data_IF_817981438709
#
_entry.id   IF_817981438709
#
_cell.length_a   1.000
_cell.length_b   1.000
_cell.length_c   1.000
_cell.angle_alpha   90.00
_cell.angle_beta   90.00
_cell.angle_gamma   90.00
#
_symmetry.space_group_name_H-M   'P 1'
#
loop_
_entity.id
_entity.type
_entity.pdbx_description
1 polymer ?
#
# COMPACT_ATOMS: atom_id res chain seq x y z
N UNK A 1 61.06 -66.91 -40.71
CA UNK A 1 60.72 -65.42 -41.31
C UNK A 1 59.13 -65.00 -40.72
N UNK A 2 59.33 -64.30 -39.94
CA UNK A 2 57.58 -64.11 -39.17
C UNK A 2 57.81 -62.24 -39.29
N UNK A 3 56.81 -61.90 -40.08
CA UNK A 3 56.52 -60.62 -39.76
C UNK A 3 55.50 -60.07 -38.81
N UNK A 4 56.19 -59.28 -37.87
CA UNK A 4 55.11 -59.08 -36.68
C UNK A 4 54.69 -57.10 -37.64
N UNK A 5 53.22 -57.56 -37.92
CA UNK A 5 52.72 -56.27 -38.13
C UNK A 5 52.23 -55.35 -36.77
N UNK A 6 52.36 -54.27 -36.50
CA UNK A 6 52.20 -53.40 -35.60
C UNK A 6 51.45 -52.45 -35.78
N UNK A 7 49.85 -52.60 -35.39
CA UNK A 7 48.67 -51.64 -35.48
C UNK A 7 49.30 -50.38 -34.58
N UNK A 8 49.50 -49.15 -34.85
CA UNK A 8 49.17 -47.94 -34.56
C UNK A 8 48.57 -47.71 -34.26
N UNK A 9 47.19 -47.45 -33.36
CA UNK A 9 45.96 -46.79 -32.82
C UNK A 9 46.41 -45.12 -32.78
N UNK A 10 45.59 -44.81 -33.31
CA UNK A 10 45.83 -42.70 -33.35
C UNK A 10 44.12 -42.85 -32.17
N UNK A 11 44.53 -42.26 -31.11
CA UNK A 11 43.88 -41.90 -30.28
C UNK A 11 43.26 -40.76 -30.80
N UNK A 12 42.27 -40.45 -31.38
CA UNK A 12 41.38 -38.94 -31.33
C UNK A 12 41.23 -38.34 -30.32
N UNK A 13 41.91 -37.29 -29.92
CA UNK A 13 41.23 -37.11 -29.09
C UNK A 13 40.30 -35.68 -29.71
N UNK A 14 39.11 -35.34 -28.98
CA UNK A 14 37.95 -34.63 -29.43
C UNK A 14 38.83 -33.37 -28.65
N UNK A 15 38.60 -32.22 -29.36
CA UNK A 15 39.03 -30.83 -28.30
C UNK A 15 37.49 -30.53 -27.21
N UNK A 16 37.17 -30.67 -26.45
CA UNK A 16 36.06 -30.57 -25.30
C UNK A 16 36.09 -29.30 -25.29
N UNK A 17 35.41 -28.54 -26.38
CA UNK A 17 34.85 -27.24 -26.78
C UNK A 17 33.97 -26.70 -25.79
N UNK A 18 34.10 -26.49 -24.01
CA UNK A 18 33.36 -25.51 -23.36
C UNK A 18 32.61 -24.83 -24.19
N UNK A 19 31.13 -24.80 -23.99
CA UNK A 19 30.40 -23.98 -24.86
C UNK A 19 30.68 -22.48 -24.10
N UNK A 20 31.07 -21.46 -25.22
CA UNK A 20 31.36 -20.35 -25.27
C UNK A 20 29.79 -19.63 -24.11
N UNK A 21 29.78 -19.58 -23.01
CA UNK A 21 28.95 -18.47 -22.65
C UNK A 21 28.28 -17.14 -22.87
N UNK A 22 27.29 -16.60 -23.46
CA UNK A 22 26.88 -16.05 -23.34
C UNK A 22 26.33 -14.54 -22.34
N UNK A 23 26.86 -13.36 -22.96
CA UNK A 23 26.12 -12.51 -21.91
C UNK A 23 24.71 -11.41 -21.76
N UNK A 24 23.89 -11.40 -21.53
CA UNK A 24 22.87 -10.66 -21.10
C UNK A 24 23.56 -9.15 -20.36
N UNK A 25 22.89 -8.46 -21.71
CA UNK A 25 23.62 -7.17 -21.01
C UNK A 25 22.42 -6.38 -20.25
N UNK A 26 23.00 -6.08 -19.28
CA UNK A 26 21.98 -5.26 -17.74
C UNK A 26 20.70 -4.23 -18.74
N UNK A 27 21.63 -3.32 -20.00
CA UNK A 27 20.66 -2.73 -20.45
C UNK A 27 19.27 -3.71 -21.09
N UNK A 28 19.41 -4.63 -21.71
CA UNK A 28 18.01 -5.24 -22.38
C UNK A 28 17.01 -5.75 -21.49
N UNK A 29 17.79 -6.35 -19.60
CA UNK A 29 17.14 -6.41 -18.57
C UNK A 29 16.11 -5.11 -18.05
N UNK A 30 17.00 -3.94 -18.09
CA UNK A 30 16.47 -2.90 -17.49
C UNK A 30 15.19 -1.88 -18.79
N UNK A 31 15.70 -2.54 -20.12
CA UNK A 31 14.61 -2.01 -21.00
C UNK A 31 13.45 -2.59 -20.92
N UNK A 32 13.29 -4.12 -20.77
CA UNK A 32 12.25 -5.12 -20.83
C UNK A 32 11.65 -4.85 -19.35
N UNK A 33 11.90 -4.59 -17.75
CA UNK A 33 11.83 -4.43 -16.80
C UNK A 33 10.65 -3.24 -16.79
N UNK A 34 11.77 -1.93 -17.51
CA UNK A 34 10.96 -0.33 -17.47
C UNK A 34 9.69 -0.63 -18.44
N UNK A 35 9.39 -1.31 -19.76
CA UNK A 35 8.61 -1.51 -20.28
C UNK A 35 7.38 -2.32 -19.50
N UNK A 36 7.60 -3.00 -18.71
CA UNK A 36 6.29 -3.95 -17.91
C UNK A 36 6.43 -2.73 -16.60
N UNK A 37 6.93 -2.35 -16.10
CA UNK A 37 6.41 -0.98 -14.80
C UNK A 37 5.67 -0.10 -15.63
N UNK A 38 5.70 0.45 -16.85
CA UNK A 38 5.46 1.34 -17.60
C UNK A 38 4.04 0.75 -17.62
N UNK A 39 3.94 -0.36 -18.53
CA UNK A 39 2.69 -0.84 -18.48
C UNK A 39 1.45 -1.78 -17.31
N UNK A 40 2.28 -1.81 -16.32
CA UNK A 40 1.60 -1.83 -15.13
C UNK A 40 1.57 -0.68 -14.16
N UNK A 41 1.89 0.59 -14.30
CA UNK A 41 1.20 1.76 -13.65
C UNK A 41 -0.16 2.49 -15.07
N UNK A 42 -0.01 1.94 -15.92
CA UNK A 42 -1.60 2.28 -16.42
C UNK A 42 -1.62 3.73 -17.06
N UNK A 43 -2.46 4.32 -16.65
CA UNK A 43 -2.74 5.66 -17.12
C UNK A 43 -1.73 6.21 -16.49
N UNK A 44 -1.15 6.05 -15.32
CA UNK A 44 -0.13 7.07 -14.54
C UNK A 44 1.24 6.60 -15.50
N UNK A 45 1.28 5.70 -16.45
CA UNK A 45 2.82 5.33 -16.62
C UNK A 45 3.45 6.13 -17.84
N UNK A 46 2.24 7.25 -18.49
CA UNK A 46 3.10 8.58 -19.46
C UNK A 46 3.20 9.47 -18.74
N UNK A 47 2.88 9.53 -17.33
CA UNK A 47 3.27 11.07 -16.95
C UNK A 47 4.84 10.59 -15.77
N UNK A 48 4.87 9.73 -15.29
CA UNK A 48 5.83 8.95 -14.55
C UNK A 48 7.27 9.10 -14.95
N UNK A 49 8.14 9.86 -13.86
CA UNK A 49 9.41 9.75 -13.86
C UNK A 49 10.03 8.65 -13.14
N UNK A 50 10.48 8.12 -14.42
CA UNK A 50 11.11 6.46 -14.18
C UNK A 50 12.57 6.96 -13.94
N UNK A 51 13.47 6.34 -12.82
CA UNK A 51 15.12 6.16 -13.10
C UNK A 51 15.01 4.76 -12.37
N UNK A 52 16.25 4.63 -12.83
CA UNK A 52 16.99 2.90 -12.74
C UNK A 52 17.66 3.58 -11.15
N UNK A 53 17.59 2.34 -10.12
CA UNK A 53 18.11 2.71 -8.87
C UNK A 53 19.33 1.66 -8.80
N UNK A 54 20.18 1.90 -8.66
CA UNK A 54 21.62 0.94 -8.53
C UNK A 54 22.45 0.88 -9.82
N UNK A 55 22.88 -0.09 -9.83
CA UNK A 55 23.56 -0.39 -11.45
C UNK A 55 23.52 -1.97 -11.23
N UNK A 56 22.46 -2.15 -12.42
CA UNK A 56 22.61 -3.87 -12.91
C UNK A 56 23.71 -4.39 -13.49
N UNK A 57 23.97 -5.92 -13.31
CA UNK A 57 24.90 -6.12 -13.78
C UNK A 57 24.47 -7.21 -14.75
N UNK A 58 25.26 -7.07 -15.85
CA UNK A 58 24.87 -7.93 -16.95
C UNK A 58 25.32 -9.19 -16.34
N UNK A 59 24.26 -10.09 -16.91
CA UNK A 59 24.28 -11.84 -16.51
C UNK A 59 24.45 -13.00 -17.50
N UNK A 60 25.35 -13.94 -17.36
CA UNK A 60 26.46 -14.87 -17.98
C UNK A 60 25.13 -15.64 -17.63
N UNK A 61 24.98 -16.46 -18.90
CA UNK A 61 23.86 -17.89 -19.19
C UNK A 61 24.78 -19.06 -20.37
N UNK A 62 24.59 -20.31 -20.00
CA UNK A 62 24.67 -21.37 -21.50
C UNK A 62 24.33 -20.53 -22.48
N UNK A 63 24.90 -20.77 -23.77
CA UNK A 63 24.36 -20.60 -25.31
C UNK A 63 22.89 -21.16 -25.31
N UNK A 64 22.35 -20.81 -26.32
CA UNK A 64 21.05 -21.13 -26.41
C UNK A 64 20.13 -19.55 -27.07
N UNK A 65 18.71 -20.59 -27.38
CA UNK A 65 17.54 -19.29 -27.74
C UNK A 65 17.17 -18.90 -26.58
N UNK A 66 17.65 -17.26 -26.51
CA UNK A 66 17.34 -16.22 -25.14
C UNK A 66 15.85 -15.31 -25.06
N UNK A 67 15.53 -15.76 -24.27
CA UNK A 67 14.33 -14.55 -23.95
C UNK A 67 14.00 -14.09 -22.31
N UNK A 68 13.73 -12.58 -22.15
CA UNK A 68 13.18 -12.47 -21.25
C UNK A 68 11.65 -11.67 -20.89
N UNK A 69 11.44 -12.31 -19.50
CA UNK A 69 10.44 -12.07 -19.36
C UNK A 69 10.19 -10.96 -18.35
N UNK A 70 9.99 -10.05 -17.78
CA UNK A 70 10.03 -9.38 -17.47
C UNK A 70 8.04 -9.30 -16.23
N UNK A 71 8.59 -10.03 -15.03
CA UNK A 71 7.27 -10.26 -14.31
C UNK A 71 6.31 -8.85 -13.96
N UNK A 72 4.94 -8.95 -13.27
CA UNK A 72 4.32 -7.68 -12.90
C UNK A 72 5.05 -7.37 -11.27
N UNK A 73 5.45 -6.33 -10.52
CA UNK A 73 5.95 -5.77 -9.33
C UNK A 73 4.33 -6.35 -8.85
N UNK A 74 4.96 -6.55 -7.65
CA UNK A 74 3.63 -7.11 -6.33
C UNK A 74 3.96 -5.82 -5.65
N UNK A 75 2.16 -5.89 -5.01
CA UNK A 75 2.03 -4.50 -4.00
C UNK A 75 1.41 -3.61 -5.08
N UNK A 76 0.84 -2.56 -4.48
CA UNK A 76 -0.09 -1.57 -4.82
C UNK A 76 0.84 -0.34 -5.39
N UNK A 77 0.41 -0.10 -7.12
CA UNK A 77 1.30 1.29 -7.70
C UNK A 77 0.42 2.01 -7.78
N UNK A 78 0.88 3.92 -7.95
CA UNK A 78 2.21 3.92 -7.47
C UNK A 78 2.92 3.58 -5.99
N UNK A 79 4.27 3.55 -6.12
CA UNK A 79 5.11 3.57 -5.49
C UNK A 79 6.89 4.29 -5.72
N UNK A 80 7.25 5.12 -4.34
CA UNK A 80 8.46 5.46 -4.81
C UNK A 80 9.54 4.60 -5.19
N UNK A 81 9.20 3.44 -4.91
CA UNK A 81 10.41 2.32 -4.89
C UNK A 81 9.32 1.00 -5.74
N UNK A 82 9.93 0.29 -6.96
CA UNK A 82 9.39 -0.53 -7.66
C UNK A 82 10.70 -1.81 -8.03
N UNK A 83 10.45 -2.75 -6.97
CA UNK A 83 11.44 -3.77 -7.55
C UNK A 83 10.59 -4.69 -9.24
N UNK A 84 11.36 -5.19 -9.92
CA UNK A 84 10.59 -5.52 -11.52
C UNK A 84 11.29 -6.59 -11.43
N UNK A 85 10.97 -7.82 -10.98
CA UNK A 85 11.60 -9.21 -11.05
C UNK A 85 11.58 -9.46 -12.96
N UNK A 86 13.03 -9.74 -13.36
CA UNK A 86 13.37 -10.22 -14.88
C UNK A 86 13.70 -12.07 -14.66
N UNK A 87 12.67 -12.42 -15.61
CA UNK A 87 13.57 -13.80 -15.90
C UNK A 87 13.61 -13.79 -17.00
N UNK A 88 14.97 -14.37 -17.07
CA UNK A 88 16.45 -14.73 -18.19
C UNK A 88 16.13 -16.25 -18.46
N UNK A 89 15.46 -16.36 -19.61
CA UNK A 89 15.43 -18.51 -19.74
C UNK A 89 16.33 -18.70 -21.42
N UNK A 90 16.86 -19.71 -21.01
CA UNK A 90 17.32 -19.97 -22.38
C UNK A 90 16.61 -21.23 -22.76
N UNK A 91 15.71 -21.31 -23.92
CA UNK A 91 15.79 -23.14 -24.55
C UNK A 91 14.50 -23.24 -23.76
N UNK A 92 13.48 -21.86 -23.35
CA UNK A 92 12.32 -22.47 -22.52
C UNK A 92 12.51 -22.33 -20.98
N UNK A 93 13.97 -22.52 -20.47
CA UNK A 93 14.25 -23.11 -18.99
C UNK A 93 14.82 -21.41 -18.44
N UNK A 94 14.40 -21.48 -17.67
CA UNK A 94 14.78 -19.97 -16.27
C UNK A 94 16.08 -20.67 -16.04
N UNK A 95 16.71 -19.86 -16.83
CA UNK A 95 18.39 -19.95 -16.47
C UNK A 95 18.63 -18.86 -14.88
N UNK A 96 18.25 -17.87 -15.06
CA UNK A 96 18.66 -16.63 -14.13
C UNK A 96 17.27 -15.93 -13.56
N UNK A 97 17.13 -15.17 -12.47
CA UNK A 97 16.43 -14.38 -12.00
C UNK A 97 17.06 -13.30 -11.64
N UNK A 98 16.63 -11.85 -12.33
CA UNK A 98 17.35 -10.94 -11.68
C UNK A 98 16.25 -9.88 -11.12
N UNK A 99 16.07 -9.15 -9.98
CA UNK A 99 15.69 -7.81 -9.82
C UNK A 99 16.15 -6.28 -10.10
N UNK A 100 15.06 -5.85 -11.16
CA UNK A 100 15.41 -4.13 -11.60
C UNK A 100 14.54 -3.26 -10.72
N UNK A 101 15.46 -2.65 -9.89
CA UNK A 101 14.79 -1.27 -9.38
C UNK A 101 14.87 -0.18 -9.89
N UNK A 102 13.71 0.70 -9.87
CA UNK A 102 13.12 1.93 -10.03
C UNK A 102 13.11 2.96 -9.06
N UNK A 103 12.77 3.95 -8.76
CA UNK A 103 12.52 5.34 -8.18
C UNK A 103 11.42 5.34 -9.48
N UNK A 104 10.15 5.79 -8.65
CA UNK A 104 8.97 6.32 -10.13
C UNK A 104 8.11 7.55 -8.76
N UNK A 105 8.10 8.81 -9.81
CA UNK A 105 7.85 9.69 -9.12
C UNK A 105 6.05 10.00 -10.34
N UNK A 106 4.91 10.18 -9.45
CA UNK A 106 3.64 10.40 -10.28
C UNK A 106 3.13 11.50 -10.10
N UNK A 107 3.55 12.82 -10.82
CA UNK A 107 2.53 13.81 -10.23
C UNK A 107 1.31 14.00 -10.71
N UNK A 108 0.22 13.88 -9.90
CA UNK A 108 -1.22 13.85 -10.26
C UNK A 108 -2.19 15.34 -9.44
N UNK A 109 -3.05 15.86 -10.13
CA UNK A 109 -3.49 16.89 -9.55
C UNK A 109 -4.73 15.98 -8.59
N UNK A 110 -4.41 15.90 -7.09
CA UNK A 110 -5.25 15.54 -5.90
C UNK A 110 -5.55 16.84 -5.02
N UNK A 111 -6.87 16.34 -4.32
CA UNK A 111 -7.19 17.03 -3.08
C UNK A 111 -6.20 17.35 -2.15
N UNK A 112 -5.88 18.59 -2.19
CA UNK A 112 -4.63 18.70 -0.51
C UNK A 112 -5.68 19.43 0.00
N UNK A 113 -5.21 19.99 1.82
CA UNK A 113 -5.74 21.04 2.65
C UNK A 113 -5.12 22.01 1.93
N UNK A 114 -5.91 23.36 2.15
CA UNK A 114 -5.76 24.27 2.20
C UNK A 114 -4.92 25.44 3.22
N UNK A 115 -5.32 24.79 4.86
CA UNK A 115 -4.71 25.35 5.37
C UNK A 115 -4.94 24.09 6.56
N UNK A 116 -3.96 24.66 7.87
CA UNK A 116 -4.33 23.42 8.72
C UNK A 116 -5.43 23.43 9.37
N UNK A 117 -5.85 22.06 9.82
CA UNK A 117 -7.09 21.65 10.47
C UNK A 117 -6.58 21.12 11.91
N UNK A 118 -7.70 21.49 12.74
CA UNK A 118 -7.55 20.29 13.91
C UNK A 118 -8.47 19.54 14.01
N UNK A 119 -7.75 18.44 14.86
CA UNK A 119 -9.03 16.85 15.08
C UNK A 119 -10.17 17.47 16.02
N UNK A 120 -11.11 16.45 15.09
CA UNK A 120 -12.26 16.75 15.16
C UNK A 120 -13.32 17.40 14.24
N UNK A 121 -12.54 18.61 13.46
CA UNK A 121 -13.00 19.10 11.89
C UNK A 121 -13.88 18.65 11.06
N UNK A 122 -15.07 18.92 10.91
CA UNK A 122 -16.35 18.63 9.99
C UNK A 122 -15.91 19.05 8.73
N UNK A 123 -15.86 18.22 7.45
CA UNK A 123 -15.71 18.47 6.04
C UNK A 123 -16.25 19.62 5.46
N UNK A 124 -16.96 20.37 5.87
CA UNK A 124 -17.46 21.52 5.59
C UNK A 124 -16.60 22.69 6.18
N UNK A 125 -15.63 22.31 7.40
CA UNK A 125 -14.98 23.54 7.56
C UNK A 125 -13.57 23.18 7.00
N UNK A 126 -13.50 22.53 6.07
CA UNK A 126 -12.27 22.08 5.84
C UNK A 126 -12.08 23.30 4.45
N UNK A 127 -10.91 24.26 4.09
CA UNK A 127 -10.12 24.62 2.98
C UNK A 127 -9.55 23.28 2.24
N UNK A 128 -10.47 23.15 1.11
CA UNK A 128 -9.55 22.17 0.09
C UNK A 128 -9.38 22.16 -0.95
N UNK A 129 -8.41 22.64 -1.69
CA UNK A 129 -7.99 22.57 -3.00
C UNK A 129 -7.27 21.67 -3.87
N UNK A 130 -7.54 21.58 -5.42
CA UNK A 130 -6.37 21.02 -5.76
C UNK A 130 -4.97 21.45 -5.79
N UNK A 131 -4.15 20.73 -5.98
CA UNK A 131 -2.93 20.66 -6.06
C UNK A 131 -2.23 19.71 -6.79
N UNK A 132 -0.94 19.49 -7.17
CA UNK A 132 -0.06 18.87 -7.80
C UNK A 132 0.82 17.41 -6.50
N UNK A 133 0.32 16.64 -6.82
CA UNK A 133 1.10 15.95 -5.52
C UNK A 133 2.06 14.35 -6.24
N UNK A 134 3.36 14.27 -5.75
CA UNK A 134 3.61 13.30 -5.71
C UNK A 134 3.04 11.82 -5.12
N UNK A 135 1.90 11.40 -6.32
CA UNK A 135 1.20 10.13 -5.28
C UNK A 135 2.04 8.96 -5.38
N UNK A 136 3.18 8.74 -5.79
CA UNK A 136 4.19 7.73 -5.89
C UNK A 136 4.79 7.25 -3.91
N UNK A 137 4.65 8.39 -3.46
CA UNK A 137 5.35 8.91 -2.21
C UNK A 137 4.32 9.14 -1.20
N UNK A 138 2.88 9.07 -1.48
CA UNK A 138 1.37 8.93 -0.50
C UNK A 138 1.21 7.59 -0.49
N UNK A 139 1.39 7.56 0.70
CA UNK A 139 0.86 6.04 1.78
C UNK A 139 -0.97 5.96 2.15
N UNK A 140 -1.70 5.48 1.62
CA UNK A 140 -2.60 5.95 1.86
C UNK A 140 -4.39 5.64 0.68
N UNK A 141 -5.15 6.11 0.88
CA UNK A 141 -6.24 6.28 -0.23
C UNK A 141 -6.76 7.25 -0.22
N UNK A 142 -5.94 8.30 -1.42
CA UNK A 142 -6.84 9.68 -2.06
C UNK A 142 -7.88 10.06 -2.26
N UNK A 143 -8.37 10.79 -1.45
CA UNK A 143 -9.86 11.43 -1.37
C UNK A 143 -10.09 12.09 -2.74
N UNK A 144 -11.19 11.41 -3.67
CA UNK A 144 -10.86 11.90 -5.22
C UNK A 144 -12.13 12.77 -5.04
N UNK A 145 -13.07 12.91 -4.40
CA UNK A 145 -14.12 13.72 -4.31
C UNK A 145 -14.78 14.05 -2.84
N UNK A 146 -14.85 15.57 -2.61
CA UNK A 146 -15.13 15.80 -0.53
C UNK A 146 -17.03 14.94 -0.54
N UNK A 147 -17.43 14.74 -1.33
CA UNK A 147 -18.39 14.26 -1.14
C UNK A 147 -18.66 12.61 -0.25
N UNK A 148 -17.10 11.67 -0.41
CA UNK A 148 -17.05 10.88 0.12
C UNK A 148 -16.46 10.84 1.62
N UNK A 149 -16.48 11.86 2.31
CA UNK A 149 -16.23 12.69 3.35
C UNK A 149 -17.76 13.07 4.44
N UNK A 150 -18.61 12.73 3.50
CA UNK A 150 -20.09 12.47 4.76
C UNK A 150 -20.09 11.98 5.76
N UNK A 151 -20.66 12.30 6.60
CA UNK A 151 -20.59 11.38 7.67
C UNK A 151 -19.48 11.41 8.44
N UNK A 152 -18.21 11.95 8.49
CA UNK A 152 -16.76 11.65 8.98
C UNK A 152 -16.22 13.04 9.38
N UNK A 153 -15.21 12.72 10.26
CA UNK A 153 -14.51 14.13 11.15
C UNK A 153 -12.88 13.76 10.89
N UNK A 154 -12.74 15.11 11.03
CA UNK A 154 -10.77 14.53 11.35
C UNK A 154 -10.58 13.76 12.10
N UNK A 155 -9.42 12.94 12.13
CA UNK A 155 -9.33 11.67 13.24
C UNK A 155 -8.11 11.98 13.43
N UNK A 156 -6.97 12.96 13.44
CA UNK A 156 -5.92 14.20 13.95
C UNK A 156 -6.04 15.24 13.09
N UNK A 157 -5.43 16.10 13.85
CA UNK A 157 -4.65 16.97 12.99
C UNK A 157 -4.14 17.06 11.64
N UNK A 158 -4.04 17.80 10.83
CA UNK A 158 -3.73 18.13 9.55
C UNK A 158 -2.86 19.38 9.16
N UNK A 159 -1.71 19.57 8.21
CA UNK A 159 -1.50 20.26 8.05
C UNK A 159 -1.36 20.94 6.57
N UNK A 160 -1.65 22.00 6.28
CA UNK A 160 -1.97 22.81 4.99
C UNK A 160 -0.83 21.95 3.94
N UNK A 161 -0.78 22.07 2.67
CA UNK A 161 -0.44 21.15 1.59
C UNK A 161 -0.76 19.92 1.75
N UNK A 162 -0.46 19.16 2.53
CA UNK A 162 -0.88 17.68 2.63
C UNK A 162 -2.01 17.09 1.63
N UNK A 163 -1.67 15.93 1.35
CA UNK A 163 -3.21 15.59 0.67
C UNK A 163 -3.92 14.82 1.29
N UNK A 164 -5.09 15.02 0.86
CA UNK A 164 -6.30 14.66 1.82
C UNK A 164 -6.18 12.81 1.44
N UNK A 165 -6.23 12.04 2.62
CA UNK A 165 -6.17 10.52 2.73
C UNK A 165 -7.87 10.55 3.84
N UNK A 166 -8.22 9.42 2.58
CA UNK A 166 -9.71 8.73 3.67
C UNK A 166 -8.97 8.51 5.16
N UNK A 167 -8.05 8.18 5.49
CA UNK A 167 -7.69 7.54 6.56
C UNK A 167 -7.01 8.81 7.78
N UNK A 168 -7.42 10.00 7.30
CA UNK A 168 -7.18 11.29 8.07
C UNK A 168 -8.54 11.53 8.46
N UNK A 169 -9.76 10.55 8.30
CA UNK A 169 -11.02 10.66 8.92
C UNK A 169 -11.50 9.83 9.21
N UNK A 170 -12.50 9.47 10.38
CA UNK A 170 -13.04 9.06 11.52
C UNK A 170 -15.14 9.33 11.51
N UNK A 171 -15.62 7.91 11.44
CA UNK A 171 -16.80 8.55 11.33
C UNK A 171 -17.24 9.49 12.63
N UNK A 172 -18.05 9.95 12.95
CA UNK A 172 -18.44 10.94 13.77
C UNK A 172 -19.09 9.56 14.64
N UNK A 173 -18.85 9.53 15.80
CA UNK A 173 -19.29 9.03 16.76
C UNK A 173 -21.03 9.04 17.19
N UNK A 174 -22.05 8.74 18.02
CA UNK A 174 -23.11 8.99 18.51
C UNK A 174 -23.11 9.54 19.66
N UNK A 175 -21.61 9.26 20.43
CA UNK A 175 -21.02 9.13 21.78
C UNK A 175 -19.99 9.90 22.00
N UNK A 176 -19.33 10.93 22.20
CA UNK A 176 -18.12 11.33 22.04
C UNK A 176 -17.39 11.45 23.24
N UNK A 177 -15.90 11.04 23.43
CA UNK A 177 -15.57 11.36 24.87
C UNK A 177 -15.64 12.82 25.81
N UNK A 178 -16.13 12.42 27.13
CA UNK A 178 -16.18 13.64 27.52
C UNK A 178 -17.74 14.25 27.67
N UNK A 179 -18.21 13.54 26.95
CA UNK A 179 -20.16 13.99 25.94
C UNK A 179 -20.91 13.64 27.59
N UNK A 180 -21.57 14.85 27.39
CA UNK A 180 -22.74 14.54 28.58
C UNK A 180 -23.78 13.61 28.13
N UNK A 181 -23.85 12.35 28.06
CA UNK A 181 -25.22 11.31 28.04
C UNK A 181 -26.55 10.74 29.02
N UNK A 182 -27.57 10.85 28.09
CA UNK A 182 -28.78 10.42 28.67
C UNK A 182 -28.41 8.66 29.42
N UNK A 183 -28.87 7.97 30.39
CA UNK A 183 -28.32 6.66 30.76
C UNK A 183 -29.46 6.37 31.20
N UNK A 184 -30.46 5.36 30.35
CA UNK A 184 -30.74 4.74 30.74
C UNK A 184 -30.86 3.26 31.17
N UNK A 185 -31.00 3.05 32.48
CA UNK A 185 -31.08 1.71 33.28
C UNK A 185 -32.43 0.92 33.02
N UNK A 186 -32.57 -0.45 32.51
CA UNK A 186 -33.42 -1.02 32.39
C UNK A 186 -33.74 -2.51 33.48
N UNK A 187 -34.53 -2.02 34.30
CA UNK A 187 -34.20 -3.63 35.12
C UNK A 187 -35.70 -4.25 35.21
N UNK A 188 -36.23 -5.04 34.70
CA UNK A 188 -37.48 -5.52 34.32
C UNK A 188 -38.18 -4.68 33.43
N UNK A 189 -39.90 -4.15 34.59
CA UNK A 189 -40.70 -2.94 34.13
C UNK A 189 -40.54 -2.05 34.29
N UNK A 190 -39.30 -1.83 35.29
CA UNK A 190 -38.73 -0.55 35.54
C UNK A 190 -37.79 -0.19 34.69
N UNK A 191 -37.92 1.83 34.04
CA UNK A 191 -36.61 2.21 33.39
C UNK A 191 -36.58 3.10 33.85
N UNK A 192 -35.32 3.52 34.52
CA UNK A 192 -34.78 5.06 35.08
C UNK A 192 -34.00 5.80 33.88
N UNK A 193 -33.88 6.97 33.88
CA UNK A 193 -33.31 7.72 33.52
C UNK A 193 -32.57 8.99 34.51
N UNK A 194 -30.91 8.41 33.93
CA UNK A 194 -29.71 9.29 34.73
C UNK A 194 -28.98 9.76 33.60
N UNK A 195 -28.14 10.91 34.54
CA UNK A 195 -27.20 11.39 33.10
C UNK A 195 -25.81 10.48 34.15
N UNK A 196 -25.01 10.83 32.89
CA UNK A 196 -23.31 10.20 33.08
C UNK A 196 -22.74 10.42 32.15
N UNK A 197 -21.32 10.74 32.29
CA UNK A 197 -19.97 11.20 31.37
C UNK A 197 -19.47 10.18 30.22
N UNK A 198 -19.64 10.02 29.42
CA UNK A 198 -18.66 8.49 28.86
C UNK A 198 -17.39 9.39 28.58
N UNK A 199 -16.47 8.10 29.27
CA UNK A 199 -14.85 7.89 28.72
C UNK A 199 -14.46 8.00 27.87
N UNK A 200 -15.08 7.28 26.66
CA UNK A 200 -14.70 7.34 25.32
C UNK A 200 -15.83 7.05 24.26
N UNK A 201 -15.13 7.36 23.20
CA UNK A 201 -15.99 7.68 21.65
C UNK A 201 -16.95 6.47 21.42
N UNK A 202 -17.98 6.70 21.18
CA UNK A 202 -18.64 4.77 20.57
C UNK A 202 -19.84 5.33 19.52
N UNK A 203 -20.11 4.35 18.49
CA UNK A 203 -21.11 4.78 17.53
C UNK A 203 -22.19 3.82 18.10
N UNK A 204 -23.54 3.61 17.68
CA UNK A 204 -24.52 3.13 18.30
C UNK A 204 -24.51 1.63 17.99
N UNK A 205 -24.20 0.92 19.04
CA UNK A 205 -24.33 -0.42 19.12
C UNK A 205 -23.39 -0.80 19.68
N UNK A 206 -22.04 0.19 20.00
CA UNK A 206 -21.03 0.17 20.81
C UNK A 206 -21.20 -0.22 22.01
N UNK A 207 -20.47 -0.33 23.20
CA UNK A 207 -20.78 -0.82 24.42
C UNK A 207 -19.12 0.23 24.96
N UNK A 208 -19.60 1.47 26.13
CA UNK A 208 -18.58 2.54 26.12
C UNK A 208 -18.73 2.63 27.48
N UNK A 209 -17.78 2.80 28.23
CA UNK A 209 -17.64 2.99 30.23
C UNK A 209 -18.35 4.85 30.25
N UNK A 210 -19.01 4.56 31.11
CA UNK A 210 -20.34 5.24 31.35
C UNK A 210 -20.01 6.29 32.79
N UNK A 211 -19.47 6.99 33.66
CA UNK A 211 -19.16 7.62 34.66
C UNK A 211 -21.02 7.94 34.87
N UNK A 212 -21.56 7.67 35.67
CA UNK A 212 -22.88 7.55 35.73
C UNK A 212 -22.72 8.80 37.01
N UNK A 213 -23.64 9.97 37.22
CA UNK A 213 -23.50 10.87 38.29
C UNK A 213 -23.84 10.60 39.75
N UNK A 214 -22.83 10.84 40.16
CA UNK A 214 -22.85 10.17 41.59
C UNK A 214 -22.54 8.93 41.99
N UNK A 215 -21.69 8.66 41.05
CA UNK A 215 -21.55 6.71 40.87
C UNK A 215 -19.82 7.03 41.78
N UNK A 216 -18.99 6.03 41.93
CA UNK A 216 -17.62 6.38 41.72
C UNK A 216 -16.98 5.63 41.43
N UNK A 217 -17.47 4.59 40.04
CA UNK A 217 -16.75 3.53 39.32
C UNK A 217 -17.84 3.71 37.99
N UNK A 218 -16.90 3.48 36.61
CA UNK A 218 -17.80 3.89 35.46
C UNK A 218 -18.55 2.42 35.32
N UNK A 219 -19.34 2.89 34.49
CA UNK A 219 -20.53 1.59 34.19
C UNK A 219 -20.32 1.36 32.68
N UNK A 220 -20.11 0.14 31.85
CA UNK A 220 -20.22 -0.52 30.88
C UNK A 220 -22.15 -0.38 30.48
N UNK A 221 -22.09 0.86 29.17
CA UNK A 221 -23.54 1.12 28.72
C UNK A 221 -23.50 0.79 27.11
N UNK A 222 -24.54 0.24 26.53
CA UNK A 222 -24.53 0.08 25.20
C UNK A 222 -25.16 1.08 24.32
N UNK A 223 -24.48 1.93 23.82
CA UNK A 223 -24.80 3.64 22.66
C UNK A 223 -26.37 3.39 21.88
N UNK A 224 -27.38 3.48 22.05
CA UNK A 224 -28.99 3.30 21.40
C UNK A 224 -28.96 4.38 20.19
N UNK A 225 -28.77 5.65 20.45
CA UNK A 225 -28.88 6.56 19.68
C UNK A 225 -27.47 7.83 20.29
N UNK A 226 -28.03 8.99 19.49
CA UNK A 226 -27.27 9.95 19.48
C UNK A 226 -27.06 10.64 21.29
N UNK A 227 -26.47 10.46 22.19
CA UNK A 227 -26.11 11.15 23.20
C UNK A 227 -27.44 10.30 23.68
N UNK A 228 -27.32 8.82 23.77
CA UNK A 228 -28.37 7.87 24.74
C UNK A 228 -27.20 6.73 25.00
N UNK A 229 -27.11 6.26 25.77
CA UNK A 229 -26.51 4.80 26.68
C UNK A 229 -27.81 4.24 27.57
N UNK A 230 -27.51 2.76 26.96
CA UNK A 230 -28.41 1.87 28.19
C UNK A 230 -27.35 0.71 28.49
N UNK A 231 -27.53 0.74 30.08
CA UNK A 231 -27.05 -0.12 30.96
C UNK A 231 -27.69 -1.89 30.81
N UNK A 232 -27.38 -2.35 29.85
CA UNK A 232 -28.29 -3.92 30.11
C UNK A 232 -27.29 -4.46 31.23
N UNK A 233 -28.35 -5.29 32.49
CA UNK A 233 -27.72 -5.66 33.53
C UNK A 233 -28.27 -7.13 33.04
#
# INVERSE_FOLDING_TARGET
MVFATMLLAAALTRPSSSPALQTVASSRMVAAAQARLVASLGSDGANARISVVGKPEDVTVLPGHLALDARRPAGRLPRERVGIPVDVSVNGEVARRATVWFAVSVERDVLGYSTDAPRGSLPAALKLARQDTDVAAVHGDLVADPSQLEGLRLRHAVLAGSPVLLEDFERIPDVDRQERVEVIVAYGAIRMRTKGTAQSPGGTGDIVPILVDGADAPVHARVTSKGVVEVDQ
#
